data_IF_817061462185
#
_entry.id   IF_817061462185
#
_cell.length_a   1.000
_cell.length_b   1.000
_cell.length_c   1.000
_cell.angle_alpha   90.00
_cell.angle_beta   90.00
_cell.angle_gamma   90.00
#
_symmetry.space_group_name_H-M   'P 1'
#
loop_
_entity.id
_entity.type
_entity.pdbx_description
1 polymer ?
#
# COMPACT_ATOMS: atom_id res chain seq x y z
N UNK A 1 -25.91 -18.75 1.42
CA UNK A 1 -24.71 -19.22 1.57
C UNK A 1 -23.75 -18.67 2.49
N UNK A 2 -22.85 -18.62 3.58
CA UNK A 2 -22.95 -18.13 5.13
C UNK A 2 -22.35 -16.33 4.67
N UNK A 3 -21.61 -16.53 3.64
CA UNK A 3 -21.46 -15.66 3.37
C UNK A 3 -22.14 -13.94 2.81
N UNK A 4 -23.21 -14.63 1.72
CA UNK A 4 -24.60 -13.79 1.87
C UNK A 4 -24.85 -13.30 2.73
N UNK A 5 -25.60 -14.09 3.93
CA UNK A 5 -25.92 -13.81 4.92
C UNK A 5 -25.12 -12.81 5.49
N UNK A 6 -23.83 -12.71 6.32
CA UNK A 6 -22.96 -11.89 6.70
C UNK A 6 -23.51 -10.34 6.35
N UNK A 7 -23.12 -10.87 4.93
CA UNK A 7 -23.05 -9.54 3.62
C UNK A 7 -24.70 -8.69 3.67
N UNK A 8 -25.49 -9.47 4.01
CA UNK A 8 -27.29 -8.72 4.42
C UNK A 8 -27.17 -8.19 5.75
N UNK A 9 -26.25 -9.05 6.85
CA UNK A 9 -26.50 -8.74 8.17
C UNK A 9 -25.45 -7.27 8.71
N UNK A 10 -24.69 -7.21 7.83
CA UNK A 10 -23.55 -5.87 8.09
C UNK A 10 -22.63 -5.63 6.27
N UNK A 11 -24.15 -4.68 6.14
CA UNK A 11 -23.98 -3.68 4.95
C UNK A 11 -23.03 -3.01 5.08
N UNK A 12 -22.03 -2.49 6.23
CA UNK A 12 -20.72 -1.65 6.30
C UNK A 12 -19.88 -2.42 5.58
N UNK A 13 -19.47 -3.66 5.74
CA UNK A 13 -18.67 -4.65 5.60
C UNK A 13 -18.85 -4.99 4.35
N UNK A 14 -19.78 -5.17 3.51
CA UNK A 14 -20.08 -5.58 2.49
C UNK A 14 -19.71 -4.87 1.38
N UNK A 15 -19.89 -3.27 1.88
CA UNK A 15 -19.48 -1.95 1.10
C UNK A 15 -17.86 -1.51 0.85
N UNK A 16 -17.51 -2.16 2.29
CA UNK A 16 -16.02 -2.35 2.24
C UNK A 16 -15.30 -2.71 1.68
N UNK A 17 -15.34 -4.24 1.74
CA UNK A 17 -15.36 -5.33 0.74
C UNK A 17 -15.45 -5.12 -1.08
N UNK A 18 -16.38 -4.58 -1.11
CA UNK A 18 -16.83 -3.81 -2.48
C UNK A 18 -15.70 -3.04 -3.07
N UNK A 19 -15.29 -1.67 -2.23
CA UNK A 19 -14.36 -0.79 -2.42
C UNK A 19 -12.96 -1.51 -2.40
N UNK A 20 -12.37 -2.16 -1.32
CA UNK A 20 -11.63 -3.08 -1.46
C UNK A 20 -11.49 -3.78 -2.88
N UNK A 21 -11.95 -4.32 -3.41
CA UNK A 21 -11.77 -5.22 -4.44
C UNK A 21 -11.89 -4.30 -5.69
N UNK A 22 -12.85 -3.14 -5.78
CA UNK A 22 -12.36 -2.16 -6.66
C UNK A 22 -11.24 -1.19 -6.65
N UNK A 23 -10.52 -1.10 -5.43
CA UNK A 23 -9.55 -0.52 -5.23
C UNK A 23 -8.10 -1.22 -5.90
N UNK A 24 -8.34 -2.28 -5.65
CA UNK A 24 -7.27 -3.70 -5.98
C UNK A 24 -7.35 -3.88 -7.40
N UNK A 25 -8.30 -3.58 -7.84
CA UNK A 25 -8.85 -4.05 -9.12
C UNK A 25 -8.28 -2.74 -10.31
N UNK A 26 -8.49 -1.50 -9.56
CA UNK A 26 -8.05 -0.04 -10.41
C UNK A 26 -6.50 -0.58 -9.99
N UNK A 27 -5.53 -0.90 -9.13
CA UNK A 27 -4.12 -0.34 -9.00
C UNK A 27 -3.28 -1.27 -9.96
N UNK A 28 -4.18 -2.75 -10.02
CA UNK A 28 -3.17 -3.77 -10.74
C UNK A 28 -3.69 -3.43 -12.71
N UNK A 29 -4.42 -2.94 -12.87
CA UNK A 29 -4.72 -2.14 -14.16
C UNK A 29 -4.35 -1.17 -14.23
N UNK A 30 -3.71 -0.16 -13.42
CA UNK A 30 -3.61 1.07 -13.32
C UNK A 30 -4.10 1.90 -13.86
N UNK A 31 -5.79 2.15 -13.31
CA UNK A 31 -6.54 2.59 -13.58
C UNK A 31 -6.88 4.05 -12.95
N UNK A 32 -5.66 4.77 -13.40
CA UNK A 32 -6.13 6.23 -12.72
C UNK A 32 -7.36 7.23 -12.93
N UNK A 33 -8.43 6.50 -13.96
CA UNK A 33 -8.89 7.59 -14.30
C UNK A 33 -10.08 7.22 -13.21
N UNK A 34 -10.24 6.14 -12.52
CA UNK A 34 -11.55 5.27 -11.52
C UNK A 34 -11.15 5.84 -10.12
N UNK A 35 -10.00 6.43 -9.61
CA UNK A 35 -9.64 7.24 -8.78
C UNK A 35 -10.18 7.80 -7.85
N UNK A 36 -10.68 8.81 -8.55
CA UNK A 36 -11.60 10.05 -7.99
C UNK A 36 -12.75 9.37 -7.96
N UNK A 37 -13.94 8.77 -8.30
CA UNK A 37 -14.90 8.25 -7.83
C UNK A 37 -14.44 6.59 -6.86
N UNK A 38 -13.66 6.23 -7.03
CA UNK A 38 -13.35 5.54 -5.92
C UNK A 38 -12.96 6.53 -4.47
N UNK A 39 -12.50 7.55 -4.75
CA UNK A 39 -12.04 8.07 -3.47
C UNK A 39 -13.09 8.96 -2.98
N UNK A 40 -14.11 9.36 -3.65
CA UNK A 40 -15.28 10.10 -3.51
C UNK A 40 -16.67 8.84 -2.48
N UNK A 41 -16.57 7.82 -3.00
CA UNK A 41 -17.20 6.65 -2.44
C UNK A 41 -16.32 6.39 -1.11
N UNK A 42 -15.20 6.14 -1.19
CA UNK A 42 -14.75 5.56 0.19
C UNK A 42 -14.47 6.42 1.34
N UNK A 43 -14.28 7.92 0.82
CA UNK A 43 -14.67 8.78 2.17
C UNK A 43 -15.88 8.37 2.76
N UNK A 44 -16.81 8.24 2.47
CA UNK A 44 -18.33 8.21 2.90
C UNK A 44 -18.45 6.69 3.82
N UNK A 45 -17.23 6.01 4.03
CA UNK A 45 -17.09 4.10 4.29
C UNK A 45 -16.35 4.18 5.81
N UNK A 46 -16.59 2.82 5.94
CA UNK A 46 -15.57 2.13 6.76
C UNK A 46 -13.83 2.62 5.89
N UNK A 47 -13.90 2.82 4.81
CA UNK A 47 -12.52 2.99 4.35
C UNK A 47 -12.38 4.52 4.45
N UNK A 48 -12.83 5.47 4.62
CA UNK A 48 -12.33 6.90 4.78
C UNK A 48 -11.46 7.03 5.60
N UNK A 49 -10.57 6.46 6.52
CA UNK A 49 -9.79 6.87 6.83
C UNK A 49 -8.10 6.36 5.60
N UNK A 50 -7.97 5.59 4.72
CA UNK A 50 -7.40 4.77 3.96
C UNK A 50 -7.86 6.11 2.63
N UNK A 51 -8.91 5.93 2.44
CA UNK A 51 -8.84 7.47 1.46
C UNK A 51 -8.46 8.43 2.07
N UNK A 52 -8.20 9.10 2.93
CA UNK A 52 -7.93 10.67 3.36
C UNK A 52 -6.50 10.15 3.44
N UNK A 53 -5.85 8.60 3.36
CA UNK A 53 -3.80 8.74 3.60
C UNK A 53 -3.90 8.69 2.22
N UNK A 54 -4.51 8.30 0.95
CA UNK A 54 -4.29 8.66 -0.45
C UNK A 54 -4.40 9.78 -0.36
N UNK A 55 -5.57 10.32 -0.03
CA UNK A 55 -5.94 12.20 -0.63
C UNK A 55 -4.62 12.45 -0.14
N UNK A 56 -3.98 12.44 0.71
CA UNK A 56 -2.29 13.34 1.13
C UNK A 56 -1.43 13.21 0.21
N UNK A 57 -1.41 11.99 -0.31
CA UNK A 57 -0.49 11.51 -0.73
C UNK A 57 -0.73 11.60 -2.55
N UNK A 58 -1.48 11.81 -2.86
CA UNK A 58 -2.39 11.29 -4.18
C UNK A 58 -1.39 12.08 -5.60
N UNK A 59 -0.47 12.60 -5.65
CA UNK A 59 0.30 13.17 -6.43
C UNK A 59 1.00 11.75 -6.54
N UNK A 60 1.89 10.98 -5.51
CA UNK A 60 2.44 10.08 -5.67
C UNK A 60 1.57 8.53 -6.03
N UNK A 61 0.28 8.32 -5.42
CA UNK A 61 -0.24 7.48 -5.64
C UNK A 61 -0.93 7.71 -7.33
N UNK A 62 -1.04 8.52 -7.88
CA UNK A 62 -1.38 8.85 -9.12
C UNK A 62 -0.33 8.44 -10.20
N UNK A 63 0.92 8.60 -9.82
CA UNK A 63 2.02 8.82 -10.62
C UNK A 63 2.55 7.11 -10.45
N UNK A 64 2.28 6.65 -9.60
CA UNK A 64 1.97 4.83 -9.20
C UNK A 64 1.52 3.91 -10.02
N UNK A 65 -0.12 4.65 -10.60
CA UNK A 65 -0.84 4.46 -11.48
C UNK A 65 -0.74 4.71 -12.73
N UNK A 66 0.24 5.31 -13.03
CA UNK A 66 0.00 6.18 -14.68
C UNK A 66 1.68 5.77 -15.20
N UNK A 67 2.86 5.82 -14.14
CA UNK A 67 4.21 5.53 -14.44
C UNK A 67 4.44 3.80 -14.56
N UNK A 68 5.12 3.28 -15.81
CA UNK A 68 5.90 1.92 -15.41
C UNK A 68 6.88 1.75 -14.27
N UNK A 69 6.85 2.38 -13.64
CA UNK A 69 8.25 2.41 -12.52
C UNK A 69 7.83 1.50 -11.59
N UNK A 70 8.43 1.02 -10.69
CA UNK A 70 7.68 0.18 -9.22
C UNK A 70 9.15 0.67 -7.97
N UNK A 71 8.56 1.78 -7.39
CA UNK A 71 9.68 1.72 -5.75
C UNK A 71 9.99 0.58 -5.16
N UNK A 72 9.15 -0.94 -5.56
CA UNK A 72 9.53 -2.29 -5.07
C UNK A 72 11.26 -2.44 -5.26
N UNK A 73 11.64 -2.05 -6.08
CA UNK A 73 13.00 -2.37 -5.71
C UNK A 73 14.12 -1.64 -4.78
N UNK A 74 13.74 -0.31 -4.71
CA UNK A 74 14.66 0.64 -3.47
C UNK A 74 14.03 0.61 -2.19
N UNK A 75 12.77 -0.08 -2.22
CA UNK A 75 12.20 -0.67 -1.19
C UNK A 75 12.24 -1.77 -0.09
N UNK A 76 12.66 -2.49 -1.30
CA UNK A 76 13.69 -3.99 -1.12
C UNK A 76 14.95 -4.06 -0.56
N UNK A 77 15.75 -3.01 -1.24
CA UNK A 77 17.35 -2.47 -0.73
C UNK A 77 16.91 -1.57 1.03
N UNK A 78 15.94 -0.95 1.09
CA UNK A 78 16.05 0.08 2.45
C UNK A 78 15.01 -1.20 3.15
N UNK A 79 14.43 -1.98 3.10
CA UNK A 79 14.24 -2.80 3.82
C UNK A 79 15.66 -4.35 4.38
N UNK A 80 16.05 -4.25 3.80
CA UNK A 80 17.28 -5.33 3.94
C UNK A 80 18.20 -4.64 4.47
N UNK A 81 18.58 -3.59 4.64
CA UNK A 81 19.63 -2.08 4.90
C UNK A 81 18.92 -2.14 6.75
N UNK A 82 17.68 -1.61 6.66
CA UNK A 82 16.92 -1.95 8.33
C UNK A 82 17.04 -2.80 8.83
N UNK A 83 16.60 -4.52 8.19
CA UNK A 83 16.63 -5.52 8.62
C UNK A 83 18.31 -5.85 9.18
N UNK A 84 19.39 -5.66 8.33
CA UNK A 84 20.39 -5.97 9.35
C UNK A 84 20.83 -4.73 10.00
N UNK A 85 20.33 -3.24 10.15
CA UNK A 85 20.30 -2.65 11.45
C UNK A 85 19.99 -3.25 12.74
N UNK A 86 18.74 -3.77 12.62
CA UNK A 86 17.94 -4.31 13.49
C UNK A 86 18.02 -5.62 14.27
N UNK A 87 19.13 -6.69 13.47
CA UNK A 87 20.01 -7.55 13.56
C UNK A 87 21.10 -6.70 14.47
N UNK A 88 21.82 -5.83 14.79
CA UNK A 88 22.80 -5.21 15.17
C UNK A 88 22.43 -4.62 16.05
N UNK A 89 21.02 -4.49 16.76
CA UNK A 89 20.71 -3.90 17.77
C UNK A 89 20.58 -2.19 17.57
N UNK A 90 20.55 -2.05 16.46
CA UNK A 90 20.59 -0.25 15.98
C UNK A 90 22.04 0.13 16.26
N UNK A 91 22.85 -0.68 17.08
CA UNK A 91 24.75 0.13 17.12
C UNK A 91 25.12 -0.27 15.81
N UNK A 92 24.95 -0.48 14.50
CA UNK A 92 25.84 -0.30 13.15
C UNK A 92 25.94 1.08 12.68
N UNK A 93 26.90 1.69 12.68
CA UNK A 93 27.20 3.03 11.81
C UNK A 93 27.68 2.53 10.43
N UNK A 94 27.40 3.65 9.60
CA UNK A 94 27.55 3.68 7.65
C UNK A 94 28.12 2.50 7.23
N UNK A 95 29.59 2.78 7.88
CA UNK A 95 30.47 2.09 7.05
C UNK A 95 30.61 0.28 7.78
N UNK A 96 29.72 0.07 9.12
CA UNK A 96 29.37 -1.45 9.00
C UNK A 96 28.71 -1.57 8.81
N UNK A 97 27.46 -1.19 8.47
CA UNK A 97 26.62 -1.39 7.48
C UNK A 97 26.64 -1.63 6.06
N UNK A 98 27.52 -0.71 5.47
CA UNK A 98 28.07 -1.05 4.09
C UNK A 98 28.95 -1.95 4.02
N UNK A 99 29.70 -2.09 5.03
CA UNK A 99 30.57 -3.97 4.63
C UNK A 99 29.85 -4.46 4.57
N UNK A 100 28.92 -4.93 5.92
CA UNK A 100 27.93 -5.91 5.61
C UNK A 100 27.09 -6.30 4.40
N UNK A 101 26.36 -5.19 3.93
CA UNK A 101 25.49 -5.13 3.00
C UNK A 101 26.50 -5.85 1.46
N UNK A 102 27.83 -5.37 1.24
CA UNK A 102 28.45 -5.70 0.32
C UNK A 102 29.07 -7.23 0.32
N UNK A 103 28.95 -7.62 1.96
CA UNK A 103 29.40 -9.32 1.72
C UNK A 103 28.62 -9.79 2.08
N UNK A 104 27.46 -9.76 2.29
CA UNK A 104 26.01 -10.82 1.89
C UNK A 104 25.61 -10.67 1.00
N UNK A 105 25.80 -11.71 -0.26
CA UNK A 105 25.20 -12.54 -1.38
C UNK A 105 25.62 -13.92 -0.42
#
# INVERSE_FOLDING_TARGET
>A
MLVTQVEHALPALSQARRLLDAFTTMVRNGDAAAMAGWLEEASGSEMAAFARGLTADLDAVMAALREPWSNGQTEGQINRLKMLKRQMYGAAGIDLLLARLQHSA
#
